data_IF_757287125968
#
_entry.id   IF_757287125968
#
_cell.length_a   1.000
_cell.length_b   1.000
_cell.length_c   1.000
_cell.angle_alpha   90.00
_cell.angle_beta   90.00
_cell.angle_gamma   90.00
#
_symmetry.space_group_name_H-M   'P 1'
#
loop_
_entity.id
_entity.type
_entity.pdbx_description
1 polymer ?
#
# COMPACT_ATOMS: atom_id res chain seq x y z
N UNK A 1 -4.59 -9.77 12.15
CA UNK A 1 -5.02 -8.81 13.05
C UNK A 1 -6.45 -9.45 14.11
N UNK A 2 -6.32 -10.05 15.55
CA UNK A 2 -6.92 -10.29 16.93
C UNK A 2 -7.03 -9.30 17.55
N UNK A 3 -7.73 -8.08 17.68
CA UNK A 3 -7.86 -6.59 18.68
C UNK A 3 -7.07 -5.73 17.57
N UNK A 4 -7.80 -4.95 17.22
CA UNK A 4 -6.82 -3.62 16.53
C UNK A 4 -7.88 -2.83 16.30
N UNK A 5 -7.08 -1.74 15.28
CA UNK A 5 -8.21 -0.39 14.88
C UNK A 5 -8.97 -1.29 13.32
N UNK A 6 -9.69 -0.59 13.39
CA UNK A 6 -11.03 -1.37 11.90
C UNK A 6 -9.99 -1.16 10.88
N UNK A 7 -10.25 -1.92 10.03
CA UNK A 7 -9.46 -1.99 8.69
C UNK A 7 -9.22 -1.33 7.92
N UNK A 8 -10.20 -0.23 7.83
CA UNK A 8 -10.50 1.03 6.87
C UNK A 8 -9.51 2.41 7.95
N UNK A 9 -9.56 2.39 9.08
CA UNK A 9 -8.96 2.98 10.20
C UNK A 9 -7.44 2.89 9.90
N UNK A 10 -6.82 1.87 10.18
CA UNK A 10 -5.49 0.83 9.86
C UNK A 10 -5.06 1.38 9.03
N UNK A 11 -6.02 1.42 7.59
CA UNK A 11 -5.41 1.86 5.70
C UNK A 11 -5.13 3.43 5.56
N UNK A 12 -6.07 4.13 6.68
CA UNK A 12 -5.84 5.77 6.61
C UNK A 12 -5.00 6.28 7.62
N UNK A 13 -4.75 5.29 8.82
CA UNK A 13 -3.48 5.75 9.59
C UNK A 13 -1.88 5.45 8.68
N UNK A 14 -2.28 4.80 7.82
CA UNK A 14 -0.73 4.04 7.43
C UNK A 14 -0.87 5.23 5.61
N UNK A 15 -1.57 5.41 4.94
CA UNK A 15 -1.70 6.47 3.72
C UNK A 15 -2.58 7.69 4.01
N UNK A 16 -3.73 7.92 3.81
CA UNK A 16 -4.28 9.83 3.63
C UNK A 16 -4.03 9.95 5.01
N UNK A 17 -3.72 9.78 5.95
CA UNK A 17 -3.13 10.41 7.35
C UNK A 17 -2.17 10.94 7.55
N UNK A 18 -0.70 10.56 7.25
CA UNK A 18 0.60 10.98 7.08
C UNK A 18 0.79 11.45 5.93
N UNK A 19 -0.12 11.38 4.49
CA UNK A 19 -0.29 12.22 3.49
C UNK A 19 -0.10 13.45 4.04
N UNK A 20 -1.52 13.91 4.70
CA UNK A 20 -2.56 15.17 5.28
C UNK A 20 -1.07 15.70 6.05
N UNK A 21 -0.75 14.67 7.44
CA UNK A 21 0.09 15.29 8.20
C UNK A 21 1.50 16.04 7.65
N UNK A 22 1.95 15.46 6.60
CA UNK A 22 3.05 15.84 5.75
C UNK A 22 3.05 17.20 4.91
N UNK A 23 1.28 17.59 4.49
CA UNK A 23 1.47 18.13 3.48
C UNK A 23 1.55 17.61 2.02
N UNK A 24 1.55 15.94 1.56
CA UNK A 24 1.79 15.79 0.66
C UNK A 24 0.21 15.54 -0.19
N UNK A 25 -0.75 15.55 0.25
CA UNK A 25 -2.09 15.21 0.27
C UNK A 25 -2.51 15.47 -1.31
N UNK A 26 -2.40 16.58 -2.05
CA UNK A 26 -2.02 16.64 -3.53
C UNK A 26 -0.99 16.21 -4.36
N UNK A 27 -0.71 15.41 -3.94
CA UNK A 27 0.56 13.98 -4.71
C UNK A 27 0.36 12.30 -3.81
N UNK A 28 0.19 11.88 -2.51
CA UNK A 28 -0.32 11.06 -2.22
C UNK A 28 -1.54 10.45 -1.50
N UNK A 29 -1.56 9.59 -1.26
CA UNK A 29 -3.23 9.07 -0.54
C UNK A 29 -4.00 8.26 -1.60
N UNK A 30 -5.21 8.33 -1.41
CA UNK A 30 -5.97 7.14 -2.16
C UNK A 30 -7.45 8.05 -2.96
N UNK A 31 -7.39 9.54 -3.10
CA UNK A 31 -8.09 10.00 -4.05
C UNK A 31 -7.49 9.89 -5.75
N UNK A 32 -8.35 9.95 -6.35
CA UNK A 32 -8.47 10.28 -7.88
C UNK A 32 -7.57 11.43 -8.06
N UNK A 33 -6.85 11.34 -9.30
CA UNK A 33 -6.17 12.09 -9.61
C UNK A 33 -4.32 12.47 -9.04
N UNK A 34 -4.44 11.71 -8.00
CA UNK A 34 -2.67 11.84 -7.36
C UNK A 34 -2.16 10.89 -8.52
N UNK A 35 -0.46 10.63 -7.59
CA UNK A 35 0.16 9.69 -8.12
C UNK A 35 0.12 8.23 -8.31
N UNK A 36 0.24 7.90 -9.05
CA UNK A 36 0.28 6.61 -9.76
C UNK A 36 0.81 5.51 -8.53
N UNK A 37 0.35 5.89 -7.49
CA UNK A 37 1.69 4.70 -6.31
C UNK A 37 0.43 3.78 -5.92
N UNK A 38 0.70 2.36 -6.21
CA UNK A 38 -0.15 0.97 -5.59
C UNK A 38 1.20 -0.14 -5.51
N UNK A 39 0.29 -0.98 -4.26
CA UNK A 39 0.39 -1.84 -3.66
C UNK A 39 -0.02 -2.80 -3.97
N UNK A 40 -0.07 -3.83 -4.94
CA UNK A 40 -0.95 -5.21 -4.79
C UNK A 40 -0.31 -6.13 -4.06
N UNK A 41 -1.41 -6.66 -3.45
CA UNK A 41 -1.31 -7.63 -2.54
C UNK A 41 -1.49 -9.31 -2.87
N UNK A 42 -1.16 -10.66 -2.74
CA UNK A 42 -2.08 -11.96 -3.42
C UNK A 42 -3.09 -12.07 -2.19
N UNK A 43 -2.71 -11.41 -1.19
CA UNK A 43 -3.30 -12.03 -0.02
C UNK A 43 -3.72 -10.42 1.20
N UNK A 44 -4.47 -11.06 2.11
CA UNK A 44 -4.38 -9.35 3.32
C UNK A 44 -3.40 -8.74 4.41
N UNK A 45 -3.28 -7.50 3.48
CA UNK A 45 -2.03 -6.87 3.75
C UNK A 45 -2.20 -7.11 5.69
N UNK A 46 -3.07 -7.37 6.22
CA UNK A 46 -3.53 -7.16 7.73
C UNK A 46 -2.76 -8.67 8.56
N UNK A 47 -2.39 -9.59 7.28
CA UNK A 47 -2.47 -11.48 8.24
C UNK A 47 -0.93 -10.89 8.16
N UNK A 48 -0.24 -12.24 8.53
CA UNK A 48 1.50 -12.18 8.94
C UNK A 48 2.00 -12.58 7.91
N UNK A 49 1.33 -13.27 6.54
CA UNK A 49 1.96 -13.88 5.26
C UNK A 49 1.03 -13.33 4.07
N UNK A 50 1.83 -11.95 3.58
CA UNK A 50 0.95 -11.39 2.55
C UNK A 50 2.42 -11.69 1.32
N UNK A 51 2.03 -12.71 0.34
CA UNK A 51 2.58 -12.50 -0.77
C UNK A 51 2.74 -11.26 -1.21
N UNK A 52 3.40 -10.61 -0.81
CA UNK A 52 3.39 -9.30 -1.77
C UNK A 52 3.34 -9.61 -3.76
N UNK A 53 2.55 -8.84 -4.50
CA UNK A 53 2.49 -9.15 -5.53
C UNK A 53 3.65 -8.19 -6.82
N UNK A 54 3.04 -6.83 -6.51
CA UNK A 54 4.07 -5.76 -7.20
C UNK A 54 4.14 -4.58 -6.43
N UNK A 55 4.47 -3.49 -7.26
CA UNK A 55 4.08 -2.21 -6.45
C UNK A 55 4.81 -1.68 -7.68
N UNK A 56 3.95 -0.13 -7.85
CA UNK A 56 3.84 0.83 -8.89
C UNK A 56 4.60 2.14 -8.32
N UNK A 57 5.34 3.07 -9.20
CA UNK A 57 5.63 4.26 -8.16
C UNK A 57 5.33 5.20 -9.23
N UNK A 58 4.86 6.58 -9.24
CA UNK A 58 4.76 7.56 -10.24
C UNK A 58 3.81 6.23 -11.76
N UNK A 59 2.95 5.49 -11.44
CA UNK A 59 2.57 4.67 -12.88
C UNK A 59 3.34 3.78 -13.10
N UNK A 60 4.69 3.72 -12.63
CA UNK A 60 5.75 2.58 -13.38
C UNK A 60 5.76 1.32 -11.89
N UNK A 61 6.00 -0.31 -12.61
CA UNK A 61 6.27 -1.02 -12.18
C UNK A 61 7.81 -0.97 -11.73
N UNK A 62 7.78 -0.71 -10.12
CA UNK A 62 9.57 -0.89 -9.72
C UNK A 62 10.21 -2.07 -9.02
N UNK A 63 8.92 -2.93 -8.58
CA UNK A 63 9.41 -4.31 -8.07
C UNK A 63 8.20 -5.05 -8.05
N UNK A 64 8.26 -6.72 -8.37
CA UNK A 64 7.53 -7.67 -8.17
C UNK A 64 7.73 -8.77 -7.92
N UNK A 65 7.12 -9.39 -6.88
CA UNK A 65 7.73 -10.66 -6.15
C UNK A 65 7.79 -12.17 -7.42
N UNK A 66 8.47 -12.54 -7.41
CA UNK A 66 8.47 -13.82 -8.09
C UNK A 66 8.19 -15.10 -7.32
N UNK A 67 7.13 -15.82 -7.41
CA UNK A 67 7.07 -16.95 -6.75
C UNK A 67 9.01 -18.02 -6.25
N UNK A 68 8.71 -17.52 -4.61
CA UNK A 68 9.74 -18.68 -3.91
C UNK A 68 11.08 -19.29 -4.60
N UNK A 69 11.53 -18.51 -5.70
CA UNK A 69 12.73 -19.76 -6.46
C UNK A 69 13.63 -18.35 -6.90
N UNK A 70 14.12 -17.45 -5.72
CA UNK A 70 14.85 -16.48 -6.10
C UNK A 70 16.68 -17.47 -6.75
N UNK A 71 16.88 -16.75 -7.87
CA UNK A 71 17.82 -16.87 -8.43
C UNK A 71 19.11 -16.46 -7.58
#
# INVERSE_FOLDING_TARGET
>A
MQEGLPRRTALEALTVNPASFLGLDDRVGAPPGLDGDIVVWSGDPSTSLPAQSFVVVDGREVHRWRDGLGA
#
